data_IF_013509429881
#
_entry.id   IF_013509429881
#
_cell.length_a   1.000
_cell.length_b   1.000
_cell.length_c   1.000
_cell.angle_alpha   90.00
_cell.angle_beta   90.00
_cell.angle_gamma   90.00
#
_symmetry.space_group_name_H-M   'P 1'
#
loop_
_entity.id
_entity.type
_entity.pdbx_description
1 polymer ?
#
# COMPACT_ATOMS: atom_id res chain seq x y z
N UNK A 1 -1.15 20.88 17.11
CA UNK A 1 -0.50 19.11 17.47
C UNK A 1 0.19 18.23 16.11
N UNK A 2 1.57 18.12 17.06
CA UNK A 2 2.56 17.07 16.64
C UNK A 2 1.85 15.80 16.58
N UNK A 3 2.28 14.82 15.77
CA UNK A 3 1.39 13.16 15.58
C UNK A 3 2.79 12.67 15.18
N UNK A 4 3.08 11.51 15.87
CA UNK A 4 4.00 10.86 15.65
C UNK A 4 3.13 9.33 15.02
N UNK A 5 3.38 9.13 13.76
CA UNK A 5 2.40 8.00 13.31
C UNK A 5 3.66 6.87 13.01
N UNK A 6 3.90 5.52 13.98
CA UNK A 6 4.24 4.47 13.43
C UNK A 6 3.17 3.57 12.61
N UNK A 7 3.33 3.02 11.05
CA UNK A 7 2.81 2.38 10.69
C UNK A 7 2.87 1.60 9.38
N UNK A 8 2.41 0.51 8.70
CA UNK A 8 2.65 0.34 7.48
C UNK A 8 2.39 1.25 6.40
N UNK A 9 3.31 0.69 5.88
CA UNK A 9 3.22 1.02 4.34
C UNK A 9 3.55 0.06 3.32
N UNK A 10 2.48 -0.21 2.15
CA UNK A 10 1.78 -1.58 1.13
C UNK A 10 1.97 -1.05 -0.07
N UNK A 11 2.01 -2.01 -0.63
CA UNK A 11 2.10 -1.73 -2.22
C UNK A 11 0.41 -2.53 -2.30
N UNK A 12 -0.32 -2.14 -2.71
CA UNK A 12 -1.46 -3.64 -3.03
C UNK A 12 -1.67 -3.37 -4.79
N UNK A 13 -1.33 -4.94 -4.68
CA UNK A 13 -1.51 -5.46 -6.63
C UNK A 13 -3.03 -6.15 -6.50
N UNK A 14 -3.27 -5.17 -7.47
CA UNK A 14 -5.29 -5.83 -7.43
C UNK A 14 -5.20 -6.33 -8.93
N UNK A 15 -5.41 -7.81 -8.86
CA UNK A 15 -5.68 -8.86 -10.34
C UNK A 15 -6.97 -9.27 -10.09
N UNK A 16 -7.79 -8.49 -11.20
CA UNK A 16 -9.03 -8.56 -11.56
C UNK A 16 -9.32 -10.13 -12.42
N UNK A 17 -9.43 -10.92 -11.91
CA UNK A 17 -9.91 -12.21 -12.91
C UNK A 17 -11.38 -12.97 -12.56
N UNK A 18 -11.71 -13.91 -13.80
CA UNK A 18 -13.11 -14.39 -13.73
C UNK A 18 -13.05 -15.47 -12.66
N UNK A 19 -12.67 -16.43 -12.52
CA UNK A 19 -12.55 -17.00 -11.68
C UNK A 19 -10.88 -17.36 -10.99
N UNK A 20 -11.05 -17.64 -9.51
CA UNK A 20 -10.07 -17.69 -8.68
C UNK A 20 -9.29 -18.91 -9.63
N UNK A 21 -7.43 -18.55 -9.44
CA UNK A 21 -6.80 -19.70 -9.70
C UNK A 21 -6.60 -21.33 -9.17
N UNK A 22 -6.74 -22.47 -9.50
CA UNK A 22 -6.76 -23.33 -8.72
C UNK A 22 -5.29 -24.13 -9.03
N UNK A 23 -5.16 -24.91 -7.74
CA UNK A 23 -3.68 -25.50 -8.15
C UNK A 23 -3.57 -26.05 -9.21
N UNK A 24 -2.21 -26.05 -9.91
CA UNK A 24 -1.70 -26.66 -11.22
C UNK A 24 -1.99 -25.54 -12.47
N UNK A 25 -3.09 -24.61 -12.24
CA UNK A 25 -3.68 -23.62 -13.27
C UNK A 25 -2.84 -22.87 -13.89
N UNK A 26 -2.75 -21.89 -15.04
CA UNK A 26 -2.76 -20.51 -15.41
C UNK A 26 -3.87 -20.03 -16.20
N UNK A 27 -3.92 -18.93 -14.82
CA UNK A 27 -4.71 -17.63 -15.63
C UNK A 27 -4.40 -16.36 -16.03
N UNK A 28 -4.51 -16.07 -17.43
CA UNK A 28 -4.46 -14.73 -17.54
C UNK A 28 -5.34 -13.77 -16.88
N UNK A 29 -5.22 -12.87 -15.98
CA UNK A 29 -5.95 -11.88 -15.27
C UNK A 29 -6.34 -10.70 -16.18
N UNK A 30 -7.57 -10.12 -15.98
CA UNK A 30 -8.25 -9.07 -17.19
C UNK A 30 -7.50 -8.02 -17.02
N UNK A 31 -7.07 -7.39 -15.50
CA UNK A 31 -6.35 -5.65 -15.11
C UNK A 31 -5.79 -6.58 -13.97
N UNK A 32 -4.46 -5.35 -14.30
CA UNK A 32 -3.59 -5.35 -12.60
C UNK A 32 -3.88 -3.64 -12.29
N UNK A 33 -3.84 -3.48 -11.50
CA UNK A 33 -3.80 -2.54 -10.72
C UNK A 33 -3.01 -1.99 -9.34
N UNK A 34 -2.36 -0.99 -9.55
CA UNK A 34 -1.55 -0.85 -8.21
C UNK A 34 -2.16 -0.05 -7.58
N UNK A 35 -2.01 0.07 -6.20
CA UNK A 35 -2.43 1.17 -5.04
C UNK A 35 -1.63 1.33 -3.70
N UNK A 36 -1.63 2.27 -3.47
CA UNK A 36 -1.40 2.39 -2.25
C UNK A 36 -2.12 1.88 -0.93
N UNK A 37 -1.53 1.31 -0.05
CA UNK A 37 -1.86 0.78 1.07
C UNK A 37 -1.43 0.77 2.48
N UNK A 38 -1.72 -0.09 3.56
CA UNK A 38 -1.45 0.07 4.72
C UNK A 38 -1.92 0.82 5.25
N UNK A 39 -2.70 0.72 6.55
CA UNK A 39 -3.16 1.43 7.69
C UNK A 39 -2.41 2.58 8.53
N UNK A 40 -1.73 2.09 8.28
CA UNK A 40 -0.44 3.70 9.19
C UNK A 40 -0.26 4.77 7.60
N UNK A 41 -0.52 4.53 6.39
CA UNK A 41 -0.23 5.32 5.34
C UNK A 41 -1.62 5.91 5.50
N UNK A 42 -2.90 5.60 5.44
CA UNK A 42 -4.02 5.91 5.81
C UNK A 42 -4.39 6.76 6.59
N UNK A 43 -4.22 6.31 7.80
CA UNK A 43 -4.12 7.62 8.85
C UNK A 43 -2.90 8.44 8.46
N UNK A 44 -2.05 8.39 8.46
CA UNK A 44 -1.21 9.80 7.80
C UNK A 44 -1.79 10.85 7.31
N UNK A 45 -1.93 10.02 6.47
CA UNK A 45 -3.02 11.20 4.91
C UNK A 45 -3.93 11.64 5.58
N UNK A 46 -4.73 11.25 6.49
CA UNK A 46 -6.04 11.29 7.01
C UNK A 46 -5.89 12.55 8.00
N UNK A 47 -4.61 12.18 8.92
CA UNK A 47 -4.73 13.14 9.81
C UNK A 47 -3.98 14.71 9.08
N UNK A 48 -3.03 14.51 8.38
CA UNK A 48 -1.98 15.47 7.62
C UNK A 48 -3.18 16.19 7.32
N UNK A 49 -4.42 15.58 6.67
CA UNK A 49 -5.65 16.35 5.65
C UNK A 49 -6.18 17.11 6.03
N UNK A 50 -6.79 16.90 7.37
CA UNK A 50 -7.19 17.40 8.78
C UNK A 50 -6.73 18.50 9.23
N UNK A 51 -5.30 18.92 8.60
CA UNK A 51 -4.28 19.94 9.39
C UNK A 51 -3.35 19.59 10.94
N UNK A 52 -3.30 18.44 11.00
CA UNK A 52 -2.16 18.11 11.98
C UNK A 52 -0.60 18.32 11.15
N UNK A 53 -0.39 18.19 12.18
CA UNK A 53 1.25 17.97 11.68
C UNK A 53 1.43 16.88 11.87
N UNK A 54 1.87 16.14 10.70
CA UNK A 54 2.34 14.27 10.86
C UNK A 54 3.22 14.03 10.59
N UNK A 55 4.33 13.46 11.18
CA UNK A 55 5.79 12.59 10.91
C UNK A 55 5.26 11.11 11.20
N UNK A 56 5.18 10.59 9.62
CA UNK A 56 5.37 9.15 9.45
C UNK A 56 6.43 8.41 10.07
N UNK A 57 6.34 7.63 10.87
CA UNK A 57 7.50 6.25 10.62
C UNK A 57 7.58 5.14 10.51
N UNK A 58 8.10 4.52 9.73
CA UNK A 58 7.70 2.95 8.64
C UNK A 58 8.95 2.74 7.47
N UNK A 59 8.56 1.82 7.25
CA UNK A 59 9.95 1.24 5.90
C UNK A 59 9.31 1.09 4.60
N UNK A 60 10.18 1.52 4.01
CA UNK A 60 10.02 1.22 2.10
C UNK A 60 10.83 0.43 1.54
N UNK A 61 10.61 -0.10 0.81
CA UNK A 61 11.85 -0.47 0.14
C UNK A 61 12.47 0.66 -1.68
N UNK A 62 12.88 -0.05 -2.33
CA UNK A 62 13.50 0.88 -3.61
C UNK A 62 12.01 1.52 -4.48
N UNK A 63 11.20 0.03 -4.55
CA UNK A 63 9.92 0.18 -5.15
C UNK A 63 8.76 0.68 -4.68
N UNK A 64 8.82 1.28 -2.93
CA UNK A 64 8.20 2.44 -2.41
C UNK A 64 8.00 4.04 -2.28
N UNK A 65 8.94 4.39 -3.42
CA UNK A 65 9.08 5.81 -3.63
C UNK A 65 7.66 6.88 -3.33
N UNK A 66 7.01 6.04 -4.45
CA UNK A 66 5.37 6.50 -4.72
C UNK A 66 4.50 6.89 -2.94
N UNK A 67 4.75 5.78 -2.41
CA UNK A 67 4.03 6.08 -0.99
C UNK A 67 4.78 7.35 0.00
N UNK A 68 5.89 7.30 -0.05
CA UNK A 68 6.67 8.41 0.67
C UNK A 68 6.14 9.77 -0.33
N UNK A 69 5.57 9.93 -1.97
CA UNK A 69 5.63 10.94 -2.21
C UNK A 69 3.94 11.47 -2.35
N UNK A 70 3.01 10.69 -1.62
CA UNK A 70 1.30 10.51 -1.47
C UNK A 70 1.57 10.88 -0.03
N UNK A 71 2.50 10.68 1.13
CA UNK A 71 2.53 11.64 2.22
C UNK A 71 2.79 13.10 2.01
N UNK A 72 4.12 13.22 1.15
CA UNK A 72 4.48 14.99 1.42
C UNK A 72 3.46 15.72 0.35
N UNK A 73 2.39 15.04 -0.64
CA UNK A 73 1.33 15.63 -0.78
C UNK A 73 0.02 15.63 -0.02
N UNK A 74 0.35 15.19 1.31
CA UNK A 74 -0.83 15.22 1.95
C UNK A 74 -0.63 16.21 2.68
N UNK A 75 0.85 16.34 2.76
CA UNK A 75 1.21 17.53 4.00
C UNK A 75 1.87 17.21 5.02
N UNK A 76 2.23 15.36 4.69
CA UNK A 76 3.02 14.84 5.69
C UNK A 76 4.72 14.44 5.91
N UNK A 77 5.03 14.82 7.13
CA UNK A 77 6.64 14.39 6.40
C UNK A 77 6.95 13.21 6.31
N UNK A 78 7.58 12.73 4.95
CA UNK A 78 8.13 11.29 5.29
C UNK A 78 9.73 11.40 5.00
N UNK A 79 10.42 12.36 5.24
CA UNK A 79 11.83 12.43 5.99
C UNK A 79 12.40 11.26 6.86
N UNK A 80 11.80 10.79 7.78
CA UNK A 80 12.18 10.27 8.79
C UNK A 80 11.98 8.12 8.46
N UNK A 81 11.48 7.73 7.21
CA UNK A 81 10.88 6.64 6.79
C UNK A 81 12.32 6.08 6.42
N UNK A 82 12.36 4.56 7.15
CA UNK A 82 13.68 3.56 7.01
C UNK A 82 13.60 3.21 5.15
N UNK A 83 14.45 3.94 4.50
CA UNK A 83 14.69 3.13 3.32
C UNK A 83 15.53 1.62 3.19
N UNK A 84 14.51 0.50 3.47
CA UNK A 84 15.34 -0.90 3.20
C UNK A 84 16.04 -1.13 1.96
N UNK A 85 16.88 -2.11 1.53
CA UNK A 85 16.89 -2.85 0.24
C UNK A 85 16.36 -4.11 0.02
N UNK A 86 15.11 -3.95 0.22
CA UNK A 86 14.06 -5.37 0.48
C UNK A 86 13.22 -4.29 -0.64
N UNK A 87 11.84 -4.90 -1.20
CA UNK A 87 10.88 -4.72 -1.82
C UNK A 87 9.84 -4.13 -0.37
N UNK A 88 9.28 -3.29 -0.81
CA UNK A 88 8.19 -2.65 0.02
C UNK A 88 7.28 -3.68 0.26
N UNK A 89 6.55 -3.84 1.75
CA UNK A 89 5.37 -4.52 2.24
C UNK A 89 4.09 -4.72 0.91
N UNK A 90 4.21 -5.42 0.34
CA UNK A 90 2.96 -5.50 -0.42
C UNK A 90 2.05 -6.87 -0.12
N UNK A 91 0.78 -6.76 -1.44
CA UNK A 91 -0.03 -7.85 -1.10
C UNK A 91 -0.18 -8.27 -2.40
N UNK A 92 -0.89 -9.15 -3.15
CA UNK A 92 -1.56 -10.00 -3.95
C UNK A 92 -2.58 -10.21 -4.23
N UNK A 93 -3.73 -9.31 -4.71
CA UNK A 93 -5.28 -9.50 -4.52
C UNK A 93 -5.71 -9.95 -5.44
N UNK A 94 -6.62 -10.96 -5.63
CA UNK A 94 -7.47 -11.23 -6.70
C UNK A 94 -8.71 -11.64 -6.60
N UNK A 95 -9.36 -10.38 -7.86
CA UNK A 95 -11.01 -10.38 -7.41
C UNK A 95 -11.35 -11.02 -8.57
N UNK A 96 -12.32 -11.54 -8.17
CA UNK A 96 -13.25 -12.58 -9.18
C UNK A 96 -14.25 -11.62 -9.94
N UNK A 97 -15.16 -12.44 -10.53
CA UNK A 97 -16.38 -11.59 -11.20
C UNK A 97 -17.56 -11.16 -10.56
N UNK A 98 -17.67 -11.90 -9.43
CA UNK A 98 -18.50 -12.10 -8.06
C UNK A 98 -18.35 -11.05 -7.12
N UNK A 99 -17.27 -10.36 -7.39
CA UNK A 99 -16.63 -9.31 -6.14
C UNK A 99 -15.87 -10.12 -5.50
N UNK A 100 -15.44 -11.23 -5.12
CA UNK A 100 -15.27 -12.21 -3.71
C UNK A 100 -13.46 -12.08 -4.17
N UNK A 101 -12.39 -11.44 -3.31
CA UNK A 101 -11.28 -11.42 -2.49
C UNK A 101 -10.76 -12.60 -2.05
N UNK A 102 -9.43 -12.46 -2.34
CA UNK A 102 -8.32 -13.33 -1.90
C UNK A 102 -6.90 -12.76 -1.59
N UNK A 103 -5.89 -12.70 -0.75
CA UNK A 103 -5.06 -11.74 -0.15
C UNK A 103 -4.10 -12.67 0.13
N UNK A 104 -3.12 -12.05 -0.72
CA UNK A 104 -1.51 -12.84 -0.20
C UNK A 104 -0.92 -11.54 0.42
N UNK A 105 -0.30 -11.69 1.60
CA UNK A 105 0.57 -10.28 2.20
C UNK A 105 2.10 -10.83 2.10
N UNK A 106 3.28 -10.04 1.86
CA UNK A 106 4.63 -10.39 1.80
C UNK A 106 5.14 -9.15 2.79
#
# INVERSE_FOLDING_TARGET
MKILNFGSLNIDNVYTVEEFIRPGETVTAKSHTVFAGGKGLNQSIAAARAGAEVIHGGAIGPDGGFLASLLEEAGADAGHLLRLDIPTGHTVIEVDAGGQNRILVW
#
